data_IF_048403232936
#
_entry.id   IF_048403232936
#
_cell.length_a   1.000
_cell.length_b   1.000
_cell.length_c   1.000
_cell.angle_alpha   90.00
_cell.angle_beta   90.00
_cell.angle_gamma   90.00
#
_symmetry.space_group_name_H-M   'P 1'
#
loop_
_entity.id
_entity.type
_entity.pdbx_description
1 polymer ?
#
# COMPACT_ATOMS: atom_id res chain seq x y z
N UNK A 1 50.06 -30.81 -6.13
CA UNK A 1 50.62 -29.05 -6.53
C UNK A 1 48.89 -28.99 -6.84
N UNK A 2 48.44 -28.17 -5.85
CA UNK A 2 46.97 -27.06 -5.69
C UNK A 2 47.52 -26.05 -6.44
N UNK A 3 46.69 -25.97 -7.81
CA UNK A 3 46.79 -24.38 -8.41
C UNK A 3 46.19 -23.42 -7.59
N UNK A 4 46.83 -22.46 -7.38
CA UNK A 4 45.87 -21.18 -6.77
C UNK A 4 44.56 -20.60 -7.35
N UNK A 5 43.96 -20.55 -6.10
CA UNK A 5 42.71 -20.28 -6.39
C UNK A 5 42.53 -18.73 -6.69
N UNK A 6 42.26 -18.45 -8.14
CA UNK A 6 42.34 -16.77 -8.36
C UNK A 6 40.82 -16.09 -7.91
N UNK A 7 40.54 -15.72 -7.57
CA UNK A 7 39.09 -14.79 -6.97
C UNK A 7 38.73 -13.62 -8.17
N UNK A 8 39.89 -13.05 -9.14
CA UNK A 8 38.74 -12.38 -10.48
C UNK A 8 39.30 -13.11 -11.57
N UNK A 9 39.39 -14.44 -11.95
CA UNK A 9 38.88 -15.00 -12.61
C UNK A 9 37.25 -15.52 -12.61
N UNK A 10 36.30 -14.49 -13.38
CA UNK A 10 34.96 -14.37 -13.91
C UNK A 10 34.75 -15.74 -14.34
N UNK A 11 33.65 -16.55 -13.84
CA UNK A 11 33.42 -17.71 -14.31
C UNK A 11 32.97 -17.55 -16.14
N UNK A 12 33.73 -18.51 -16.98
CA UNK A 12 33.73 -18.61 -17.95
C UNK A 12 32.13 -18.70 -18.80
N UNK A 13 30.86 -19.40 -17.63
CA UNK A 13 29.89 -19.63 -18.14
C UNK A 13 29.02 -18.62 -17.94
N UNK A 14 29.28 -17.64 -17.65
CA UNK A 14 28.30 -16.03 -17.77
C UNK A 14 27.79 -15.46 -18.94
N UNK A 15 26.46 -15.62 -19.13
CA UNK A 15 26.49 -15.48 -20.49
C UNK A 15 26.43 -16.09 -21.43
N UNK A 16 26.35 -17.90 -21.37
CA UNK A 16 26.57 -19.08 -22.18
C UNK A 16 25.16 -19.52 -21.94
N UNK A 17 24.63 -20.48 -22.84
CA UNK A 17 23.40 -21.20 -22.68
C UNK A 17 23.98 -22.28 -21.80
N UNK A 18 25.38 -22.81 -21.27
CA UNK A 18 25.16 -23.20 -19.94
C UNK A 18 25.31 -22.79 -18.67
N UNK A 19 25.09 -21.39 -18.55
CA UNK A 19 24.04 -20.88 -17.47
C UNK A 19 22.81 -21.33 -17.87
N UNK A 20 21.90 -21.87 -17.10
CA UNK A 20 20.67 -22.19 -16.81
C UNK A 20 20.01 -21.60 -16.75
N UNK A 21 19.96 -20.79 -17.60
CA UNK A 21 18.82 -19.69 -19.01
C UNK A 21 17.18 -20.82 -18.24
N UNK A 22 16.49 -20.98 -17.38
CA UNK A 22 15.42 -21.21 -16.75
C UNK A 22 14.65 -20.44 -17.79
N UNK A 23 13.69 -20.91 -18.30
CA UNK A 23 12.58 -19.94 -19.33
C UNK A 23 11.96 -19.23 -18.32
N UNK A 24 12.13 -18.83 -17.09
CA UNK A 24 11.15 -17.98 -16.01
C UNK A 24 12.13 -16.75 -15.38
N UNK A 25 12.92 -16.65 -15.64
CA UNK A 25 13.81 -15.90 -15.60
C UNK A 25 12.98 -13.74 -15.86
N UNK A 26 12.03 -13.57 -16.25
CA UNK A 26 11.17 -12.60 -16.97
C UNK A 26 11.13 -11.72 -15.42
N UNK A 27 11.26 -10.92 -15.11
CA UNK A 27 10.87 -9.59 -14.19
C UNK A 27 9.76 -9.50 -14.56
N UNK A 28 8.71 -9.99 -14.60
CA UNK A 28 7.01 -9.99 -14.90
C UNK A 28 6.43 -10.53 -13.50
N UNK A 29 5.80 -9.69 -12.80
CA UNK A 29 5.00 -10.64 -11.93
C UNK A 29 3.72 -11.17 -12.69
N UNK A 30 3.75 -12.51 -12.28
CA UNK A 30 3.10 -13.67 -12.41
C UNK A 30 1.28 -13.34 -12.58
N UNK A 31 0.60 -13.75 -13.65
CA UNK A 31 -0.76 -13.17 -13.92
C UNK A 31 -1.48 -14.75 -14.33
N UNK A 32 -2.54 -14.72 -13.63
CA UNK A 32 -3.01 -16.08 -13.49
C UNK A 32 -4.58 -15.75 -14.15
N UNK A 33 -4.83 -15.93 -15.60
CA UNK A 33 -6.48 -16.25 -15.62
C UNK A 33 -6.75 -14.42 -15.46
N UNK A 34 -6.16 -13.31 -15.87
CA UNK A 34 -6.56 -12.04 -15.16
C UNK A 34 -6.93 -11.66 -14.01
N UNK A 35 -6.66 -12.89 -13.11
CA UNK A 35 -6.37 -12.15 -11.88
C UNK A 35 -4.91 -12.11 -11.54
N UNK A 36 -4.83 -11.09 -11.12
CA UNK A 36 -3.34 -10.84 -10.75
C UNK A 36 -3.18 -11.11 -9.88
N UNK A 37 -2.07 -12.34 -9.19
CA UNK A 37 -1.47 -13.08 -7.99
C UNK A 37 -1.33 -12.61 -6.76
N UNK A 38 -1.73 -11.25 -6.70
CA UNK A 38 -1.73 -10.10 -6.19
C UNK A 38 -2.37 -10.57 -4.48
N UNK A 39 -3.45 -11.30 -4.83
CA UNK A 39 -4.07 -11.70 -3.41
C UNK A 39 -4.25 -12.69 -2.50
N UNK A 40 -3.52 -13.66 -2.70
CA UNK A 40 -3.59 -15.14 -1.96
C UNK A 40 -2.63 -14.66 -0.51
N UNK A 41 -3.19 -14.12 0.26
CA UNK A 41 -2.74 -14.08 1.90
C UNK A 41 -2.35 -15.34 2.17
N UNK A 42 -1.16 -15.75 2.83
CA UNK A 42 -0.90 -17.24 3.08
C UNK A 42 -1.03 -17.03 4.28
N UNK A 43 -0.24 -16.27 5.12
CA UNK A 43 0.36 -16.04 6.60
C UNK A 43 -0.41 -14.61 7.14
N UNK A 44 -2.03 -14.63 7.55
CA UNK A 44 -1.98 -13.48 8.22
C UNK A 44 -2.60 -13.69 9.61
N UNK A 45 -2.90 -12.20 9.83
CA UNK A 45 -3.95 -12.63 11.58
C UNK A 45 -5.29 -11.66 11.30
N UNK A 46 -6.21 -12.01 11.70
CA UNK A 46 -7.76 -11.65 11.32
C UNK A 46 -8.04 -11.17 12.80
N UNK A 47 -8.33 -9.75 12.78
CA UNK A 47 -8.75 -8.82 13.87
C UNK A 47 -9.79 -8.23 13.46
N UNK A 48 -11.26 -8.38 14.33
CA UNK A 48 -12.41 -8.00 14.09
C UNK A 48 -12.21 -6.39 15.29
N UNK A 49 -13.09 -5.83 14.76
CA UNK A 49 -13.52 -4.10 15.22
C UNK A 49 -14.97 -4.27 14.97
N UNK A 50 -16.02 -3.62 16.44
CA UNK A 50 -16.83 -3.26 15.73
C UNK A 50 -16.57 -1.69 15.58
N UNK A 51 -17.11 -1.47 14.37
CA UNK A 51 -17.03 0.12 14.28
C UNK A 51 -18.87 0.77 13.69
N UNK A 52 -18.85 2.14 14.46
CA UNK A 52 -20.13 2.18 14.00
C UNK A 52 -21.66 1.18 14.25
N UNK A 53 -21.63 0.23 14.82
CA UNK A 53 -22.07 -0.93 14.61
C UNK A 53 -22.39 -2.16 13.77
N UNK A 54 -20.95 -2.14 12.96
CA UNK A 54 -20.71 -2.95 11.92
C UNK A 54 -19.46 -3.63 12.05
N UNK A 55 -19.61 -4.84 12.37
CA UNK A 55 -18.74 -5.48 12.82
C UNK A 55 -17.18 -5.50 11.30
N UNK A 56 -15.91 -4.89 11.04
CA UNK A 56 -14.88 -4.63 10.29
C UNK A 56 -14.11 -5.68 10.41
N UNK A 57 -13.44 -6.23 9.44
CA UNK A 57 -12.49 -7.60 9.29
C UNK A 57 -11.19 -6.82 9.03
N UNK A 58 -10.20 -7.35 9.74
CA UNK A 58 -8.87 -6.60 9.52
C UNK A 58 -8.21 -7.82 8.90
N UNK A 59 -6.91 -8.01 8.05
CA UNK A 59 -6.47 -9.04 7.39
C UNK A 59 -4.85 -8.54 7.29
N UNK A 60 -4.05 -9.06 8.22
CA UNK A 60 -3.22 -7.83 8.69
C UNK A 60 -1.62 -9.24 8.87
N UNK A 61 -0.97 -9.37 7.41
CA UNK A 61 0.58 -10.09 7.32
C UNK A 61 1.65 -9.43 7.95
N UNK A 62 2.06 -10.92 8.40
CA UNK A 62 3.83 -9.67 9.33
C UNK A 62 4.41 -8.55 8.43
N UNK A 63 5.06 -8.47 8.49
CA UNK A 63 6.42 -7.48 7.54
C UNK A 63 7.02 -8.35 7.67
N UNK A 64 8.06 -7.34 6.18
CA UNK A 64 9.97 -8.06 6.30
C UNK A 64 10.01 -6.94 7.28
N UNK A 65 11.45 -7.48 7.73
CA UNK A 65 12.06 -6.53 8.57
C UNK A 65 12.69 -5.33 8.16
N UNK A 66 12.34 -5.01 6.97
CA UNK A 66 12.59 -4.03 5.75
C UNK A 66 11.42 -3.06 5.66
N UNK A 67 10.55 -3.27 6.15
CA UNK A 67 8.96 -3.08 6.05
C UNK A 67 8.43 -2.61 7.21
N UNK A 68 6.89 -1.79 7.16
CA UNK A 68 6.18 -1.97 8.23
C UNK A 68 5.16 -0.96 7.56
N UNK A 69 3.79 -1.00 8.09
CA UNK A 69 2.70 -0.53 8.30
C UNK A 69 2.84 0.79 8.46
N UNK A 70 2.41 1.80 7.54
CA UNK A 70 2.61 3.27 8.09
C UNK A 70 1.31 3.55 9.24
N UNK A 71 0.11 3.35 9.44
CA UNK A 71 -0.54 3.22 10.31
C UNK A 71 -1.16 1.81 10.81
N UNK A 72 -1.73 1.73 12.18
CA UNK A 72 -2.47 0.88 13.14
C UNK A 72 -3.75 0.41 12.22
N UNK A 73 -4.34 -0.11 12.43
CA UNK A 73 -5.72 -0.87 12.80
C UNK A 73 -6.66 0.62 13.37
N UNK A 74 -6.03 0.56 14.24
CA UNK A 74 -7.00 1.40 15.40
C UNK A 74 -6.91 3.05 15.13
N UNK A 75 -5.64 3.32 13.66
CA UNK A 75 -5.88 4.67 13.28
C UNK A 75 -7.07 4.79 12.24
N UNK A 76 -6.82 3.77 11.43
CA UNK A 76 -8.10 3.30 10.17
C UNK A 76 -9.19 2.92 10.84
N UNK A 77 -9.29 2.69 11.82
CA UNK A 77 -10.61 2.52 13.09
C UNK A 77 -11.11 3.87 12.98
N UNK A 78 -10.51 4.61 13.54
CA UNK A 78 -10.61 6.02 14.44
C UNK A 78 -10.94 7.06 12.83
N UNK A 79 -10.06 6.50 11.50
CA UNK A 79 -10.55 7.70 10.36
C UNK A 79 -11.84 7.15 10.01
N UNK A 80 -12.11 5.91 9.60
CA UNK A 80 -13.75 5.40 9.06
C UNK A 80 -14.57 5.59 9.91
N UNK A 81 -14.75 5.39 11.07
CA UNK A 81 -15.13 5.34 12.41
C UNK A 81 -16.43 7.20 12.31
N UNK A 82 -15.81 8.24 11.54
CA UNK A 82 -16.48 9.10 11.42
C UNK A 82 -17.29 9.04 9.93
N UNK A 83 -17.27 7.98 9.36
CA UNK A 83 -17.99 7.77 7.89
C UNK A 83 -19.37 7.20 8.06
N UNK A 84 -20.39 7.99 7.42
CA UNK A 84 -21.56 7.60 7.48
C UNK A 84 -21.90 5.61 7.14
N UNK A 85 -23.03 5.14 7.77
CA UNK A 85 -23.20 3.43 7.82
C UNK A 85 -23.35 2.98 5.85
N UNK A 86 -23.63 4.03 5.55
CA UNK A 86 -23.25 3.39 3.58
C UNK A 86 -22.45 3.21 3.45
N UNK A 87 -21.20 4.28 3.83
CA UNK A 87 -20.00 3.79 3.37
C UNK A 87 -18.78 3.02 3.88
N UNK A 88 -19.15 2.72 5.35
CA UNK A 88 -18.76 1.77 5.84
C UNK A 88 -19.38 0.14 5.13
N UNK A 89 -20.28 0.38 4.84
CA UNK A 89 -21.10 -0.58 4.10
C UNK A 89 -21.09 -1.20 2.58
N UNK A 90 -19.80 -0.32 1.84
CA UNK A 90 -19.43 -0.25 0.52
C UNK A 90 -17.99 -1.55 0.80
N UNK A 91 -17.59 -2.12 1.88
CA UNK A 91 -16.28 -2.88 1.26
C UNK A 91 -16.80 -3.55 2.89
N UNK A 92 -16.05 -4.65 2.72
CA UNK A 92 -16.32 -6.31 3.85
C UNK A 92 -15.29 -5.89 4.48
N UNK A 93 -13.64 -5.90 4.11
CA UNK A 93 -12.54 -6.10 4.36
C UNK A 93 -11.27 -4.95 4.35
N UNK A 94 -10.47 -4.77 5.06
CA UNK A 94 -9.11 -3.97 4.83
C UNK A 94 -7.72 -5.15 5.10
N UNK A 95 -7.65 -5.05 4.12
CA UNK A 95 -5.87 -5.88 4.14
C UNK A 95 -5.19 -5.21 4.39
N UNK A 96 -4.17 -5.18 5.73
CA UNK A 96 -2.73 -4.92 5.84
C UNK A 96 -1.77 -6.13 5.06
N UNK A 97 -1.49 -5.71 3.89
CA UNK A 97 -0.72 -7.04 3.00
C UNK A 97 1.22 -6.52 2.91
N UNK A 98 1.71 -7.54 2.93
CA UNK A 98 2.87 -7.04 2.84
C UNK A 98 3.75 -7.55 1.54
N UNK A 99 3.86 -6.64 0.22
CA UNK A 99 3.84 -6.56 -1.24
C UNK A 99 5.42 -7.68 -1.37
N UNK A 100 5.24 -8.46 -2.16
CA UNK A 100 6.74 -9.28 -2.76
C UNK A 100 7.85 -8.02 -2.93
N UNK A 101 8.94 -8.44 -3.18
CA UNK A 101 10.05 -7.40 -3.41
C UNK A 101 9.81 -7.32 -4.84
N UNK A 102 9.77 -8.54 -5.52
CA UNK A 102 9.59 -7.78 -7.56
C UNK A 102 7.92 -6.86 -7.65
N UNK A 103 6.77 -7.06 -6.74
CA UNK A 103 5.81 -6.22 -7.10
C UNK A 103 6.24 -4.83 -6.57
N UNK A 104 6.71 -4.62 -5.31
CA UNK A 104 7.14 -3.12 -5.03
C UNK A 104 7.53 -2.55 -5.69
N UNK A 105 9.00 -3.43 -6.94
CA UNK A 105 9.87 -2.68 -7.60
C UNK A 105 9.38 -2.54 -8.81
N UNK A 106 7.86 -3.24 -9.59
CA UNK A 106 7.35 -3.41 -10.85
C UNK A 106 5.65 -2.19 -10.85
N UNK A 107 5.53 -2.35 -9.78
CA UNK A 107 4.06 -1.89 -9.45
C UNK A 107 4.05 -1.43 -7.81
N UNK A 108 4.87 -0.03 -7.72
CA UNK A 108 4.41 -0.05 -5.92
C UNK A 108 3.14 0.96 -6.06
N UNK A 109 2.40 0.85 -5.20
CA UNK A 109 1.74 1.63 -4.35
C UNK A 109 0.92 1.51 -3.33
N UNK A 110 0.39 2.67 -2.37
CA UNK A 110 0.26 2.66 -1.06
C UNK A 110 -1.12 2.05 -0.77
N UNK A 111 -1.75 1.48 -1.49
CA UNK A 111 -3.22 0.71 -1.57
C UNK A 111 -4.17 0.56 -3.03
N UNK A 112 -4.89 -0.49 -2.64
CA UNK A 112 -5.88 -0.75 -3.76
C UNK A 112 -7.64 -0.84 -3.14
N UNK A 113 -8.41 -0.68 -3.79
CA UNK A 113 -9.29 -0.94 -4.21
C UNK A 113 -9.99 -2.13 -5.06
N UNK A 114 -10.36 -3.70 -4.06
CA UNK A 114 -10.87 -4.37 -4.65
C UNK A 114 -12.20 -5.32 -4.71
N UNK A 115 -12.52 -5.12 -5.71
CA UNK A 115 -14.13 -5.34 -5.55
C UNK A 115 -14.65 -6.39 -5.58
N UNK A 116 -13.83 -7.66 -5.81
CA UNK A 116 -14.05 -8.98 -5.62
C UNK A 116 -12.54 -9.80 -4.96
N UNK A 117 -12.95 -10.02 -3.93
CA UNK A 117 -11.71 -10.26 -3.02
C UNK A 117 -11.87 -11.34 -2.25
N UNK A 118 -11.52 -12.54 -2.20
CA UNK A 118 -11.84 -14.10 -1.62
C UNK A 118 -10.54 -14.36 -0.54
N UNK A 119 -10.42 -14.44 0.86
CA UNK A 119 -9.67 -14.75 1.76
C UNK A 119 -10.41 -16.25 2.62
N UNK A 120 -9.82 -16.66 2.96
CA UNK A 120 -9.98 -17.87 4.22
C UNK A 120 -11.12 -18.71 3.81
N UNK A 121 -12.04 -18.34 2.16
CA UNK A 121 -13.07 -19.12 1.99
C UNK A 121 -14.21 -17.75 2.13
N UNK A 122 -14.32 -16.49 1.94
CA UNK A 122 -15.20 -15.75 2.38
C UNK A 122 -15.01 -14.14 1.21
N UNK A 123 -15.98 -14.45 0.27
CA UNK A 123 -15.69 -13.46 -0.47
C UNK A 123 -16.47 -11.89 -0.26
N UNK A 124 -15.88 -10.97 -0.46
CA UNK A 124 -16.13 -9.54 -0.47
C UNK A 124 -15.13 -8.53 -1.12
N UNK A 125 -15.72 -7.14 -0.95
CA UNK A 125 -14.93 -6.25 -1.20
C UNK A 125 -13.84 -5.84 -0.28
N UNK A 126 -12.77 -5.19 -0.97
CA UNK A 126 -11.36 -5.42 -0.06
C UNK A 126 -11.20 -3.56 -0.09
N UNK A 127 -10.29 -3.02 0.78
CA UNK A 127 -9.42 -2.34 0.74
C UNK A 127 -7.68 -2.58 1.02
N UNK A 128 -7.19 -2.58 0.14
CA UNK A 128 -5.62 -3.20 0.47
C UNK A 128 -4.86 -2.05 0.64
N UNK A 129 -4.24 -1.99 1.70
CA UNK A 129 -2.74 -1.04 2.13
C UNK A 129 -2.02 -1.97 2.10
N UNK A 130 -0.92 -1.53 1.75
CA UNK A 130 0.64 -2.25 1.46
C UNK A 130 1.76 -1.58 2.77
N UNK A 131 2.67 -2.63 3.04
CA UNK A 131 3.64 -2.15 3.73
C UNK A 131 4.70 -1.58 2.85
N UNK A 132 5.16 -0.69 3.63
CA UNK A 132 6.24 0.01 2.63
C UNK A 132 7.77 -0.14 3.57
N UNK A 133 8.91 0.51 2.89
CA UNK A 133 10.17 0.93 3.85
C UNK A 133 10.36 2.35 2.92
N UNK A 134 11.37 2.98 4.14
CA UNK A 134 11.76 4.09 3.74
C UNK A 134 12.87 4.40 2.73
N UNK A 135 12.90 3.59 2.02
CA UNK A 135 13.49 3.66 1.14
C UNK A 135 12.84 4.70 -0.02
N UNK A 136 13.86 6.17 -0.55
CA UNK A 136 13.69 7.29 -1.31
C UNK A 136 13.66 6.42 -2.92
N UNK A 137 12.34 7.19 -3.57
CA UNK A 137 12.06 6.70 -4.66
C UNK A 137 12.65 7.90 -5.50
N UNK A 138 12.61 7.80 -6.76
CA UNK A 138 13.54 8.61 -8.16
C UNK A 138 12.23 8.73 -9.38
N UNK A 139 11.77 9.83 -9.40
CA UNK A 139 10.81 10.13 -10.60
C UNK A 139 11.84 10.50 -11.63
N UNK A 140 11.42 10.79 -13.57
CA UNK A 140 12.54 11.48 -14.17
C UNK A 140 11.97 12.76 -14.17
N UNK A 141 12.41 13.82 -14.55
CA UNK A 141 12.60 15.07 -15.21
C UNK A 141 11.37 15.25 -15.61
N UNK A 142 10.86 14.82 -16.79
CA UNK A 142 9.51 15.33 -17.40
C UNK A 142 8.41 14.06 -16.51
N UNK A 143 7.61 15.01 -16.28
CA UNK A 143 6.17 14.59 -16.00
C UNK A 143 4.88 15.09 -16.09
N UNK A 144 4.17 13.86 -16.35
CA UNK A 144 2.97 14.03 -16.59
C UNK A 144 1.96 15.15 -16.09
N UNK A 145 0.97 15.59 -16.24
CA UNK A 145 0.15 17.07 -15.42
C UNK A 145 -0.63 15.60 -13.96
N UNK A 146 -0.96 14.79 -14.73
CA UNK A 146 -1.22 13.58 -13.48
C UNK A 146 -0.14 13.69 -12.22
N UNK A 147 1.14 13.23 -12.77
CA UNK A 147 2.56 12.94 -11.86
C UNK A 147 2.88 13.84 -11.30
N UNK A 148 2.91 15.53 -11.94
CA UNK A 148 2.80 16.85 -11.13
C UNK A 148 2.09 17.03 -10.14
N UNK A 149 0.61 16.55 -10.57
CA UNK A 149 -0.30 16.83 -9.33
C UNK A 149 0.14 15.87 -8.32
N UNK A 150 0.28 14.71 -8.17
CA UNK A 150 0.39 13.59 -7.39
C UNK A 150 1.58 14.02 -6.48
N UNK A 151 3.16 14.61 -7.33
CA UNK A 151 4.27 14.93 -6.31
C UNK A 151 3.70 15.94 -5.84
N UNK A 152 3.06 17.15 -5.95
CA UNK A 152 2.24 18.50 -4.99
C UNK A 152 1.85 18.04 -3.83
N UNK A 153 0.84 16.57 -3.88
CA UNK A 153 0.24 16.17 -3.12
C UNK A 153 1.08 14.92 -2.14
N UNK A 154 1.95 14.29 -3.07
CA UNK A 154 3.07 13.96 -1.83
C UNK A 154 3.42 14.88 -0.74
N UNK A 155 3.96 16.37 -1.51
CA UNK A 155 4.91 17.42 -0.49
C UNK A 155 3.69 17.60 0.12
N UNK A 156 2.74 17.96 -0.22
CA UNK A 156 1.68 18.32 1.26
C UNK A 156 1.61 16.98 2.23
N UNK A 157 1.55 15.80 1.74
CA UNK A 157 1.41 15.23 2.71
C UNK A 157 2.98 14.77 3.38
N UNK A 158 3.48 15.76 3.46
CA UNK A 158 5.20 15.69 4.68
C UNK A 158 6.43 14.85 3.67
N UNK A 159 5.92 14.68 2.36
CA UNK A 159 7.70 13.91 1.64
C UNK A 159 8.53 14.88 1.30
N UNK A 160 9.74 14.64 1.42
CA UNK A 160 10.80 15.73 1.23
C UNK A 160 11.16 15.21 -0.45
N UNK A 161 11.10 16.43 -1.17
CA UNK A 161 11.13 16.62 -2.07
C UNK A 161 12.28 17.34 -3.14
N UNK A 162 13.57 16.80 -3.56
CA UNK A 162 14.37 17.63 -4.32
C UNK A 162 14.46 17.59 -5.76
N UNK A 163 14.86 18.53 -6.50
CA UNK A 163 14.83 18.30 -7.82
C UNK A 163 16.64 17.99 -8.05
N UNK A 164 16.47 16.73 -8.60
CA UNK A 164 18.02 16.48 -8.50
C UNK A 164 18.74 16.72 -10.35
N UNK A 165 19.41 16.81 -10.93
CA UNK A 165 20.09 16.07 -11.96
C UNK A 165 19.54 15.48 -12.91
N UNK A 166 18.85 14.43 -12.41
CA UNK A 166 18.40 13.17 -13.28
C UNK A 166 16.87 13.23 -13.29
N UNK A 167 16.07 14.23 -12.25
CA UNK A 167 14.73 14.37 -11.88
C UNK A 167 14.35 14.99 -10.44
N UNK A 168 13.90 13.80 -9.93
CA UNK A 168 13.00 14.40 -8.51
C UNK A 168 13.66 13.26 -7.38
N UNK A 169 14.23 13.85 -6.30
CA UNK A 169 14.48 12.48 -5.39
C UNK A 169 13.73 12.89 -4.19
N UNK A 170 12.27 11.78 -4.23
CA UNK A 170 11.45 11.75 -3.08
C UNK A 170 11.92 10.84 -1.70
N UNK A 171 12.23 11.10 -0.70
CA UNK A 171 12.30 10.95 0.51
C UNK A 171 11.32 11.00 1.60
N UNK A 172 11.00 9.96 2.12
CA UNK A 172 9.58 9.87 2.78
C UNK A 172 10.29 9.56 4.27
N UNK A 173 9.62 9.75 5.46
CA UNK A 173 9.36 9.49 6.65
C UNK A 173 8.06 8.73 7.20
N UNK A 174 7.96 8.04 8.33
CA UNK A 174 6.75 7.25 8.55
C UNK A 174 5.38 8.30 9.03
N UNK A 175 5.65 9.51 9.36
CA UNK A 175 4.24 10.62 9.56
C UNK A 175 4.05 11.19 8.21
N UNK A 176 4.85 10.86 6.88
CA UNK A 176 4.54 11.24 5.91
C UNK A 176 3.65 10.34 4.98
N UNK A 177 4.64 9.02 5.16
CA UNK A 177 3.90 7.59 4.48
C UNK A 177 2.51 7.99 5.42
N UNK A 178 2.47 7.59 6.53
CA UNK A 178 1.34 7.92 7.39
C UNK A 178 0.23 8.92 7.02
N UNK A 179 0.58 9.67 6.64
CA UNK A 179 -0.34 10.63 5.93
C UNK A 179 -1.01 10.26 4.73
N UNK A 180 -0.06 10.38 3.59
CA UNK A 180 -0.47 9.54 2.35
C UNK A 180 -1.35 8.32 2.44
N UNK A 181 -0.91 7.28 3.54
CA UNK A 181 -1.64 6.03 3.55
C UNK A 181 -2.94 6.40 4.17
N UNK A 182 -3.43 6.99 5.30
CA UNK A 182 -4.48 6.89 6.04
C UNK A 182 -5.31 7.90 5.23
N UNK A 183 -4.52 9.63 5.50
CA UNK A 183 -5.85 10.62 4.81
C UNK A 183 -5.81 10.66 3.20
N UNK A 184 -4.98 10.00 2.49
CA UNK A 184 -5.07 10.37 1.06
C UNK A 184 -5.66 8.88 0.52
N UNK A 185 -4.85 7.82 0.55
CA UNK A 185 -5.57 6.65 0.20
C UNK A 185 -6.09 5.67 0.43
N UNK A 186 -6.19 5.74 1.62
CA UNK A 186 -7.28 4.89 2.57
C UNK A 186 -9.31 5.41 2.10
N UNK A 187 -8.93 6.83 1.93
CA UNK A 187 -10.17 7.88 2.14
C UNK A 187 -10.64 7.51 0.14
N UNK A 188 -9.28 7.59 -0.81
CA UNK A 188 -9.44 7.15 -1.71
C UNK A 188 -10.19 6.15 -2.76
N UNK A 189 -9.44 5.03 -1.77
CA UNK A 189 -10.05 3.72 -2.26
C UNK A 189 -11.52 3.50 -1.98
N UNK A 190 -11.86 4.21 -0.29
CA UNK A 190 -13.13 4.22 0.26
C UNK A 190 -14.18 4.83 -1.12
N UNK A 191 -13.57 5.94 -1.51
CA UNK A 191 -14.13 6.77 -2.60
C UNK A 191 -14.51 5.93 -3.98
N UNK A 192 -13.38 4.79 -4.00
CA UNK A 192 -13.80 3.81 -5.32
C UNK A 192 -14.88 2.79 -5.09
N UNK A 193 -14.74 2.06 -3.59
CA UNK A 193 -15.81 1.54 -3.24
C UNK A 193 -17.27 2.05 -3.24
N UNK A 194 -17.07 3.23 -2.90
CA UNK A 194 -18.86 3.73 -2.34
C UNK A 194 -19.19 4.56 -4.15
N UNK A 195 -18.08 4.67 -5.10
CA UNK A 195 -18.73 5.15 -6.69
C UNK A 195 -19.67 3.67 -7.56
N UNK A 196 -18.19 2.88 -7.20
CA UNK A 196 -18.81 1.17 -7.57
C UNK A 196 -19.93 0.74 -6.91
N UNK A 197 -20.54 0.48 -5.62
CA UNK A 197 -21.65 0.39 -5.26
C UNK A 197 -22.89 0.91 -5.63
N UNK A 198 -22.70 2.60 -5.60
CA UNK A 198 -23.60 3.51 -6.26
C UNK A 198 -23.84 3.14 -7.68
N UNK A 199 -22.92 3.02 -8.69
CA UNK A 199 -23.29 2.60 -9.85
C UNK A 199 -23.83 0.99 -10.51
N UNK A 200 -25.01 1.15 -11.47
CA UNK A 200 -25.09 -0.39 -11.98
C UNK A 200 -23.91 -0.66 -12.82
N UNK A 201 -24.09 -2.34 -12.73
CA UNK A 201 -22.62 -2.88 -13.59
C UNK A 201 -22.51 -2.18 -14.85
N UNK A 202 -23.22 -1.91 -15.48
CA UNK A 202 -23.26 -0.84 -16.99
C UNK A 202 -22.95 0.08 -16.77
N UNK A 203 -23.15 0.74 -15.77
CA UNK A 203 -23.00 2.58 -15.85
C UNK A 203 -21.45 2.61 -15.33
N UNK A 204 -20.90 1.20 -14.21
CA UNK A 204 -19.55 0.81 -13.92
C UNK A 204 -18.85 0.89 -15.33
N UNK A 205 -19.12 -0.25 -16.00
CA UNK A 205 -18.38 -0.54 -17.02
C UNK A 205 -18.12 0.67 -18.07
N UNK A 206 -19.11 1.59 -18.08
CA UNK A 206 -19.01 2.60 -19.46
C UNK A 206 -18.33 3.43 -18.56
N UNK A 207 -17.82 4.09 -16.97
CA UNK A 207 -17.09 5.08 -17.06
C UNK A 207 -15.48 4.42 -17.33
N UNK A 208 -14.86 5.78 -17.88
CA UNK A 208 -13.82 5.82 -18.63
C UNK A 208 -12.81 5.74 -16.76
N UNK A 209 -11.35 5.79 -16.75
CA UNK A 209 -10.97 5.87 -15.70
C UNK A 209 -10.63 6.62 -15.01
N UNK A 210 -10.36 7.57 -15.67
CA UNK A 210 -10.18 9.22 -15.95
C UNK A 210 -11.18 9.47 -15.38
N UNK A 211 -12.15 9.17 -14.85
CA UNK A 211 -13.67 9.44 -14.28
C UNK A 211 -13.81 8.80 -12.84
N UNK A 212 -13.43 7.45 -13.26
CA UNK A 212 -13.17 6.41 -11.63
C UNK A 212 -12.40 7.07 -10.78
N UNK A 213 -11.44 7.63 -11.36
CA UNK A 213 -9.91 8.53 -10.16
C UNK A 213 -10.62 9.70 -9.91
N UNK A 214 -11.19 10.67 -10.83
CA UNK A 214 -11.42 11.57 -10.08
C UNK A 214 -12.49 11.91 -8.92
N UNK A 215 -13.45 11.10 -9.60
CA UNK A 215 -14.22 10.63 -8.04
C UNK A 215 -14.01 10.46 -7.04
N UNK A 216 -13.02 9.34 -6.78
CA UNK A 216 -12.35 8.87 -5.52
C UNK A 216 -11.63 10.14 -5.09
N UNK A 217 -10.90 10.70 -5.93
CA UNK A 217 -9.86 11.69 -5.37
C UNK A 217 -10.86 13.04 -5.45
N UNK A 218 -12.09 13.20 -5.52
CA UNK A 218 -12.71 14.33 -4.96
C UNK A 218 -13.52 13.81 -3.86
N UNK A 219 -13.95 12.61 -3.46
CA UNK A 219 -14.38 11.65 -2.22
C UNK A 219 -13.73 11.87 -1.16
N UNK A 220 -12.64 11.45 -1.39
CA UNK A 220 -11.41 11.90 -0.44
C UNK A 220 -10.88 12.99 0.16
N UNK A 221 -10.70 14.26 -0.94
CA UNK A 221 -10.43 15.64 -0.77
C UNK A 221 -11.90 15.87 0.08
N UNK A 222 -12.91 16.03 -0.07
CA UNK A 222 -14.14 16.31 0.54
C UNK A 222 -14.36 15.72 1.75
N UNK A 223 -14.16 14.20 2.00
CA UNK A 223 -14.18 13.86 2.88
C UNK A 223 -12.88 13.33 4.49
N UNK A 224 -12.05 14.24 3.15
CA UNK A 224 -10.67 14.69 4.29
C UNK A 224 -10.98 15.96 4.91
N UNK A 225 -11.67 16.99 4.45
CA UNK A 225 -11.28 18.44 4.70
C UNK A 225 -12.69 18.61 5.62
N UNK A 226 -13.44 17.27 5.48
CA UNK A 226 -14.84 17.38 6.32
C UNK A 226 -14.60 17.06 7.95
N UNK A 227 -13.40 16.23 7.70
CA UNK A 227 -12.88 15.49 9.33
C UNK A 227 -11.86 16.43 9.84
N UNK A 228 -10.98 17.21 9.01
CA UNK A 228 -10.22 18.42 9.63
C UNK A 228 -11.16 19.40 10.28
N UNK A 229 -12.31 19.69 9.77
CA UNK A 229 -13.27 20.67 10.13
C UNK A 229 -13.66 20.41 11.71
N UNK A 230 -13.94 19.16 11.24
CA UNK A 230 -14.25 18.64 12.92
C UNK A 230 -13.16 18.12 13.91
N UNK A 231 -11.89 18.46 13.04
CA UNK A 231 -11.03 18.52 14.20
C UNK A 231 -10.70 16.90 14.87
N UNK A 232 -11.16 15.61 14.06
CA UNK A 232 -11.01 14.04 13.83
C UNK A 232 -9.22 13.98 13.31
N UNK A 233 -8.90 14.81 12.05
CA UNK A 233 -7.57 14.67 11.59
C UNK A 233 -7.26 15.94 11.31
N UNK A 234 -5.73 16.15 11.55
CA UNK A 234 -4.61 15.06 11.75
C UNK A 234 -4.77 14.60 13.25
N UNK A 235 -4.17 13.26 13.33
CA UNK A 235 -3.97 12.91 15.37
C UNK A 235 -2.67 12.31 15.12
N UNK A 236 -2.10 12.10 16.34
CA UNK A 236 -0.76 11.53 16.70
C UNK A 236 -1.13 9.51 16.50
N UNK A 237 -0.08 8.91 15.91
CA UNK A 237 -0.45 7.66 15.54
C UNK A 237 -1.00 6.68 17.22
N UNK A 238 -1.95 6.28 16.68
CA UNK A 238 -2.11 5.09 18.02
C UNK A 238 -1.92 3.62 17.81
N UNK A 239 -0.74 3.16 18.89
CA UNK A 239 0.33 2.01 18.93
C UNK A 239 -0.18 1.68 20.38
N UNK A 240 -1.09 1.13 20.58
CA UNK A 240 -1.09 0.28 21.86
C UNK A 240 -0.97 -1.18 21.91
N UNK A 241 0.32 -1.34 22.35
CA UNK A 241 1.31 -2.61 22.22
C UNK A 241 0.73 -3.51 23.48
N UNK A 242 -0.15 -3.77 24.13
CA UNK A 242 -1.41 -4.27 25.19
C UNK A 242 -2.35 -4.49 24.14
N UNK A 243 -3.03 -3.90 23.32
CA UNK A 243 -3.73 -4.10 22.70
C UNK A 243 -3.39 -4.60 21.55
N UNK A 244 -2.27 -4.90 20.38
CA UNK A 244 -1.93 -5.54 19.45
C UNK A 244 -1.57 -7.19 19.75
N UNK A 245 -0.49 -6.95 21.05
CA UNK A 245 -0.50 -8.37 21.81
C UNK A 245 -1.93 -9.02 22.03
N UNK A 246 -3.26 -8.44 22.57
CA UNK A 246 -3.86 -9.07 22.43
C UNK A 246 -4.77 -9.74 21.26
N UNK A 247 -4.55 -9.39 20.58
CA UNK A 247 -5.31 -9.13 18.59
C UNK A 247 -4.43 -10.38 18.17
N UNK A 248 -3.17 -10.72 18.38
CA UNK A 248 -1.97 -11.38 18.38
C UNK A 248 -1.07 -10.62 16.81
N UNK A 249 -1.15 -9.15 16.81
CA UNK A 249 -0.05 -8.18 16.04
C UNK A 249 1.44 -8.16 17.09
N UNK A 250 2.26 -7.80 16.43
CA UNK A 250 3.46 -7.14 16.74
C UNK A 250 3.64 -6.23 16.12
N UNK A 251 3.86 -5.33 17.47
CA UNK A 251 4.37 -3.69 17.75
C UNK A 251 4.83 -3.42 16.09
N UNK A 252 6.20 -4.40 15.75
CA UNK A 252 7.33 -4.10 14.39
C UNK A 252 6.63 -3.73 12.85
N UNK A 253 5.56 -4.38 12.91
CA UNK A 253 4.67 -4.38 12.06
C UNK A 253 4.26 -3.08 11.75
N UNK A 254 4.26 -2.28 12.55
CA UNK A 254 3.38 -0.82 12.82
C UNK A 254 4.93 0.39 12.96
N UNK A 255 5.53 0.02 13.53
CA UNK A 255 7.01 0.79 13.86
C UNK A 255 8.26 0.82 12.56
N UNK A 256 8.52 1.81 11.95
CA UNK A 256 9.64 2.03 11.10
C UNK A 256 10.85 1.40 11.48
N UNK A 257 11.97 0.80 10.73
CA UNK A 257 12.84 -0.10 10.57
C UNK A 257 13.32 0.64 11.65
N UNK A 258 14.56 0.27 12.34
CA UNK A 258 15.92 1.13 13.13
C UNK A 258 16.27 1.25 11.55
N UNK A 259 17.21 2.49 11.64
CA UNK A 259 18.41 3.00 10.54
C UNK A 259 18.81 2.05 10.81
N UNK A 260 19.57 1.61 9.35
CA UNK A 260 20.92 0.91 9.23
C UNK A 260 21.72 1.63 9.37
N UNK A 261 22.79 1.79 10.79
CA UNK A 261 23.77 2.77 10.16
C UNK A 261 24.58 2.42 9.57
N UNK A 262 24.64 3.02 8.50
CA UNK A 262 25.60 3.26 7.17
C UNK A 262 26.79 3.07 7.68
N UNK A 263 27.69 1.77 8.01
CA UNK A 263 29.23 1.34 8.43
C UNK A 263 29.81 2.42 7.49
N UNK A 264 30.54 3.49 7.99
CA UNK A 264 31.76 4.63 7.85
C UNK A 264 32.67 4.31 6.73
#
# INVERSE_FOLDING_TARGET
MHRAWNPTRRNKNIGTKAQGHGNDNRMVVPEAWGEIFYEKLTTHVLVRRDIAGREMRFFVEPTRSDCFYACSIDDICRVIAHCPPEVLSAFDFIVLRQPTRKQRILRPCWGRAIFSFEISKQPGAAIVIEAHNLAGYTWPKSLSQESQRELARLQQDGHAITRTRQGYSISSDAQAMRNTILYRTLLHETGHHVDYKRSTTEEWAGKTKATKEDYAHRFAAELYARLEQQAVVPFAPILDEAAMARDGLELAWFCPPAPVDSES
#
